data_IF_587778106066
#
_entry.id   IF_587778106066
#
_cell.length_a   1.000
_cell.length_b   1.000
_cell.length_c   1.000
_cell.angle_alpha   90.00
_cell.angle_beta   90.00
_cell.angle_gamma   90.00
#
_symmetry.space_group_name_H-M   'P 1'
#
loop_
_entity.id
_entity.type
_entity.pdbx_description
1 polymer ?
#
# COMPACT_ATOMS: atom_id res chain seq x y z
N UNK A 1 8.17 -0.79 -24.32
CA UNK A 1 6.83 -1.08 -23.65
C UNK A 1 6.92 -1.27 -22.61
N UNK A 2 6.20 -0.40 -21.73
CA UNK A 2 5.73 -0.79 -20.25
C UNK A 2 4.49 -1.17 -20.22
N UNK A 3 4.67 -2.23 -19.64
CA UNK A 3 2.95 -2.50 -19.30
C UNK A 3 2.51 -2.67 -17.73
N UNK A 4 1.34 -1.47 -17.91
CA UNK A 4 0.98 -0.86 -16.86
C UNK A 4 -0.02 -2.22 -16.29
N UNK A 5 0.09 -3.06 -15.22
CA UNK A 5 -0.88 -3.74 -14.86
C UNK A 5 -1.30 -3.06 -13.87
N UNK A 6 -2.60 -2.96 -13.76
CA UNK A 6 -3.75 -2.15 -12.69
C UNK A 6 -4.94 -2.94 -12.57
N UNK A 7 -5.22 -3.19 -11.60
CA UNK A 7 -6.14 -4.63 -10.88
C UNK A 7 -7.39 -3.48 -10.32
N UNK A 8 -8.67 -3.49 -10.64
CA UNK A 8 -9.74 -3.00 -10.56
C UNK A 8 -10.25 -3.92 -9.36
N UNK A 9 -10.55 -3.51 -8.20
CA UNK A 9 -12.03 -3.73 -7.42
C UNK A 9 -13.20 -3.68 -7.57
N UNK A 10 -14.23 -4.26 -7.82
CA UNK A 10 -15.75 -3.83 -8.08
C UNK A 10 -16.42 -4.03 -6.78
N UNK A 11 -17.16 -2.62 -6.69
CA UNK A 11 -17.40 -2.01 -5.54
C UNK A 11 -18.70 -2.70 -5.18
N UNK A 12 -18.32 -3.33 -3.67
CA UNK A 12 -19.70 -3.80 -2.61
C UNK A 12 -19.38 -3.04 -1.42
N UNK A 13 -20.10 -2.52 -0.91
CA UNK A 13 -20.12 -1.17 -0.09
C UNK A 13 -19.68 -1.96 1.78
N UNK A 14 -19.41 -3.29 1.64
CA UNK A 14 -19.15 -4.27 3.45
C UNK A 14 -17.96 -4.83 2.98
N UNK A 15 -16.78 -4.48 1.87
CA UNK A 15 -15.87 -4.82 1.84
C UNK A 15 -14.75 -4.41 1.90
N UNK A 16 -14.73 -3.11 1.77
CA UNK A 16 -13.52 -1.39 1.69
C UNK A 16 -13.61 -1.78 0.18
N UNK A 17 -12.17 -0.58 -0.60
CA UNK A 17 -12.22 -0.58 -2.09
C UNK A 17 -10.51 -0.20 -1.88
N UNK A 18 -9.97 -0.89 -2.96
CA UNK A 18 -8.62 -0.72 -2.67
C UNK A 18 -8.40 -1.48 -4.31
N UNK A 19 -7.37 -0.58 -4.60
CA UNK A 19 -6.32 -0.79 -6.55
C UNK A 19 -4.92 -0.49 -5.75
N UNK A 20 -4.67 -1.33 -6.36
CA UNK A 20 -2.89 -1.63 -7.01
C UNK A 20 -2.58 -1.55 -8.23
N UNK A 21 -1.07 -1.19 -8.28
CA UNK A 21 -0.44 -0.78 -9.76
C UNK A 21 1.04 -1.07 -9.40
N UNK A 22 2.08 -1.33 -10.71
CA UNK A 22 3.52 -1.53 -10.51
C UNK A 22 3.76 -0.16 -11.73
N UNK A 23 5.05 0.32 -11.15
CA UNK A 23 5.53 1.33 -12.37
C UNK A 23 7.31 1.05 -11.64
N UNK A 24 7.54 -0.07 -12.30
CA UNK A 24 9.18 -0.20 -13.10
C UNK A 24 9.22 -0.63 -11.43
N UNK A 25 10.18 -0.57 -10.45
CA UNK A 25 10.09 -1.31 -8.88
C UNK A 25 9.34 -1.04 -7.98
N UNK A 26 8.42 -0.20 -8.44
CA UNK A 26 7.57 0.70 -7.59
C UNK A 26 6.04 0.11 -7.09
N UNK A 27 5.21 -0.39 -6.13
CA UNK A 27 4.26 -0.69 -5.90
C UNK A 27 3.45 0.29 -5.16
N UNK A 28 2.25 0.48 -5.79
CA UNK A 28 1.30 1.43 -5.84
C UNK A 28 0.29 0.81 -4.95
N UNK A 29 0.07 1.25 -3.97
CA UNK A 29 -1.29 0.75 -3.09
C UNK A 29 -2.26 2.04 -3.00
N UNK A 30 -3.53 1.98 -3.06
CA UNK A 30 -4.91 2.60 -2.62
C UNK A 30 -5.66 2.05 -2.06
N UNK A 31 -6.13 2.19 -1.04
CA UNK A 31 -7.49 1.80 -0.64
C UNK A 31 -8.34 2.28 0.73
N UNK A 32 -9.50 2.35 0.76
CA UNK A 32 -10.15 2.73 1.95
C UNK A 32 -10.83 1.43 2.69
N UNK A 33 -11.11 1.72 4.13
CA UNK A 33 -11.50 0.89 5.27
C UNK A 33 -13.28 0.29 5.21
N UNK A 34 -13.73 -0.22 5.66
CA UNK A 34 -13.02 -1.19 6.86
C UNK A 34 -11.97 -2.12 6.32
N UNK A 35 -11.00 -2.84 6.82
CA UNK A 35 -10.26 -4.05 6.56
C UNK A 35 -10.95 -5.00 7.30
N UNK A 36 -11.78 -6.04 6.59
CA UNK A 36 -11.93 -7.33 7.14
C UNK A 36 -11.06 -8.23 6.80
N UNK A 37 -11.06 -9.57 7.07
CA UNK A 37 -10.97 -10.89 6.92
C UNK A 37 -10.78 -11.12 5.34
N UNK A 38 -12.28 -10.98 4.75
CA UNK A 38 -12.11 -11.55 3.26
C UNK A 38 -11.36 -10.06 2.23
N UNK A 39 -11.63 -9.02 2.78
CA UNK A 39 -10.62 -7.96 1.76
C UNK A 39 -9.48 -7.91 2.20
N UNK A 40 -8.68 -8.52 3.41
CA UNK A 40 -7.18 -8.53 3.56
C UNK A 40 -7.02 -9.58 2.68
N UNK A 41 -7.65 -11.05 2.54
CA UNK A 41 -7.13 -12.31 1.96
C UNK A 41 -6.84 -12.20 0.41
N UNK A 42 -8.23 -11.27 0.17
CA UNK A 42 -8.29 -11.28 -1.49
C UNK A 42 -6.87 -10.23 -1.97
N UNK A 43 -7.02 -9.09 -0.99
CA UNK A 43 -6.05 -7.76 -1.52
C UNK A 43 -4.91 -8.59 -1.03
N UNK A 44 -4.34 -9.90 -0.57
CA UNK A 44 -2.93 -10.32 -0.38
C UNK A 44 -2.75 -11.37 -1.69
N UNK A 45 -3.52 -11.91 -2.10
CA UNK A 45 -3.62 -12.65 -3.47
C UNK A 45 -3.09 -11.78 -4.38
N UNK A 46 -4.04 -10.69 -4.28
CA UNK A 46 -3.79 -9.71 -5.92
C UNK A 46 -2.59 -8.73 -5.91
N UNK A 47 -1.90 -8.33 -4.54
CA UNK A 47 -0.37 -7.71 -4.43
C UNK A 47 0.32 -9.11 -4.30
N UNK A 48 0.21 -10.10 -3.86
CA UNK A 48 1.08 -11.08 -4.07
C UNK A 48 1.66 -11.49 -6.05
N UNK A 49 0.44 -11.58 -6.58
CA UNK A 49 0.60 -11.23 -7.81
C UNK A 49 1.39 -10.12 -8.58
N UNK A 50 1.11 -8.75 -7.91
CA UNK A 50 1.53 -7.65 -8.55
C UNK A 50 3.45 -7.78 -7.78
N UNK A 51 3.16 -8.34 -6.81
CA UNK A 51 4.92 -7.94 -6.60
C UNK A 51 5.43 -9.06 -7.27
N UNK A 52 5.01 -10.17 -7.47
CA UNK A 52 5.53 -11.61 -8.29
C UNK A 52 5.93 -10.97 -10.23
N UNK A 53 5.09 -9.90 -10.45
CA UNK A 53 5.82 -9.41 -11.42
C UNK A 53 6.71 -7.99 -11.53
N UNK A 54 7.19 -8.02 -10.53
CA UNK A 54 8.69 -7.07 -9.95
C UNK A 54 9.69 -7.59 -10.50
N UNK A 55 11.43 -7.17 -10.81
CA UNK A 55 12.49 -7.78 -10.62
C UNK A 55 12.64 -8.66 -9.53
N UNK A 56 12.63 -9.34 -8.60
CA UNK A 56 12.12 -9.86 -7.18
C UNK A 56 14.41 -9.84 -6.81
N UNK A 57 15.10 -9.80 -7.88
CA UNK A 57 16.20 -9.91 -7.79
C UNK A 57 16.85 -8.90 -7.13
N UNK A 58 15.98 -7.18 -7.44
CA UNK A 58 16.22 -5.97 -7.46
C UNK A 58 15.89 -5.45 -5.94
N UNK A 59 16.07 -4.94 -4.63
CA UNK A 59 15.44 -3.81 -3.97
C UNK A 59 14.14 -3.44 -4.71
N UNK A 60 12.65 -2.94 -4.13
CA UNK A 60 11.47 -2.70 -4.58
C UNK A 60 11.47 -1.91 -3.15
N UNK A 61 10.24 -0.81 -3.55
CA UNK A 61 9.96 0.10 -2.66
C UNK A 61 8.03 0.19 -2.72
N UNK A 62 7.01 0.64 -1.70
CA UNK A 62 5.57 0.50 -1.81
C UNK A 62 5.11 1.95 -1.30
N UNK A 63 4.65 2.14 -2.19
CA UNK A 63 3.68 3.78 -1.77
C UNK A 63 2.43 3.84 -1.84
N UNK A 64 1.85 3.49 -0.51
CA UNK A 64 0.41 3.14 0.21
C UNK A 64 0.23 4.65 0.49
N UNK A 65 -1.51 4.62 0.05
CA UNK A 65 -2.35 5.65 0.22
C UNK A 65 -3.36 5.34 0.85
N UNK A 66 -4.13 5.92 2.30
CA UNK A 66 -5.02 4.75 2.73
C UNK A 66 -5.81 6.59 3.30
N UNK A 67 -6.68 5.77 2.57
CA UNK A 67 -8.47 6.00 3.59
C UNK A 67 -9.33 6.40 4.33
N UNK A 68 -9.79 6.67 4.87
CA UNK A 68 -11.08 6.46 6.13
C UNK A 68 -10.68 5.41 7.27
N UNK A 69 -11.20 4.55 7.68
CA UNK A 69 -10.84 3.98 8.99
C UNK A 69 -10.17 2.14 8.88
N UNK A 70 -8.81 1.91 8.35
CA UNK A 70 -8.29 0.95 7.68
C UNK A 70 -7.96 0.29 9.26
N UNK A 71 -8.56 0.32 10.65
CA UNK A 71 -8.64 -0.49 11.02
C UNK A 71 -8.50 -1.59 11.47
N UNK A 72 -7.26 -2.58 11.19
CA UNK A 72 -7.31 -4.18 11.45
C UNK A 72 -8.27 -4.77 12.76
N UNK A 73 -8.83 -5.87 12.52
CA UNK A 73 -9.48 -6.62 13.83
C UNK A 73 -8.00 -7.67 14.63
N UNK A 74 -7.90 -7.93 15.43
CA UNK A 74 -6.90 -8.66 16.09
C UNK A 74 -5.94 -10.07 14.60
N UNK A 75 -7.55 -10.48 13.90
CA UNK A 75 -7.66 -11.50 13.65
C UNK A 75 -6.96 -11.28 11.89
N UNK A 76 -6.77 -10.22 11.68
CA UNK A 76 -6.91 -9.74 10.83
C UNK A 76 -5.07 -9.07 10.74
N UNK A 77 -5.03 -8.37 12.24
CA UNK A 77 -3.55 -7.91 12.32
C UNK A 77 -2.82 -9.15 12.22
N UNK A 78 -2.71 -10.29 12.66
CA UNK A 78 -1.31 -11.68 13.14
C UNK A 78 -1.10 -11.79 11.34
N UNK A 79 -3.06 -11.58 10.39
CA UNK A 79 -2.41 -12.21 8.59
C UNK A 79 -1.61 -11.03 8.37
N UNK A 80 -1.81 -10.04 8.59
CA UNK A 80 -1.39 -8.39 7.93
C UNK A 80 0.38 -8.37 8.07
N UNK A 81 0.50 -9.16 9.66
CA UNK A 81 2.06 -8.75 10.17
C UNK A 81 2.83 -9.67 9.58
N UNK A 82 2.56 -11.42 9.26
CA UNK A 82 2.80 -12.25 8.12
C UNK A 82 3.35 -12.19 6.81
N UNK A 83 2.18 -11.69 5.75
CA UNK A 83 2.12 -10.91 4.66
C UNK A 83 3.16 -9.95 4.47
N UNK A 84 3.44 -9.13 5.82
CA UNK A 84 4.52 -7.92 5.94
C UNK A 84 6.14 -8.52 5.78
N UNK A 85 6.07 -9.70 6.72
CA UNK A 85 7.21 -10.05 6.84
C UNK A 85 7.55 -11.00 5.31
N UNK A 86 6.93 -11.10 4.35
CA UNK A 86 6.53 -12.03 3.48
C UNK A 86 7.31 -11.05 2.05
N UNK A 87 7.00 -9.91 2.77
CA UNK A 87 6.99 -8.87 1.67
C UNK A 87 8.96 -8.40 1.77
N UNK A 88 9.04 -8.27 3.10
CA UNK A 88 10.34 -8.31 3.20
C UNK A 88 11.56 -9.24 2.61
N UNK A 89 11.24 -10.13 2.76
CA UNK A 89 11.75 -11.52 2.42
C UNK A 89 12.19 -11.66 1.02
N UNK A 90 11.02 -11.00 0.10
CA UNK A 90 11.05 -10.38 -1.04
C UNK A 90 11.96 -9.74 -1.78
N UNK A 91 12.33 -8.50 -1.13
CA UNK A 91 13.18 -7.76 -1.35
C UNK A 91 12.63 -6.00 -1.45
N UNK A 92 10.84 -5.86 -0.45
CA UNK A 92 10.80 -4.82 0.22
C UNK A 92 12.37 -4.05 0.82
N UNK A 93 12.39 -2.43 0.32
CA UNK A 93 13.23 -1.54 0.99
C UNK A 93 12.46 -0.57 1.83
N UNK A 94 11.56 -0.01 1.08
CA UNK A 94 10.86 1.16 1.73
C UNK A 94 9.60 1.05 1.34
N UNK A 95 9.22 1.21 2.36
CA UNK A 95 7.45 1.53 2.60
C UNK A 95 7.14 3.03 3.40
N UNK A 96 6.51 3.41 1.93
CA UNK A 96 5.74 4.96 2.16
C UNK A 96 4.17 4.72 2.86
N UNK A 97 4.11 5.28 3.72
CA UNK A 97 2.71 5.48 3.87
C UNK A 97 1.96 6.99 4.18
N UNK A 98 0.70 7.40 3.39
CA UNK A 98 0.11 8.43 3.13
C UNK A 98 -1.56 8.06 3.88
N UNK A 99 -1.59 8.55 4.85
CA UNK A 99 -3.24 8.62 5.60
C UNK A 99 -4.34 9.70 5.08
N UNK A 100 -5.62 9.35 4.53
CA UNK A 100 -6.45 10.62 4.14
C UNK A 100 -7.36 10.84 4.64
N UNK A 101 -8.67 11.73 4.88
CA UNK A 101 -9.95 11.46 5.48
C UNK A 101 -10.16 10.31 6.13
N UNK A 102 -9.25 10.44 7.68
CA UNK A 102 -9.63 10.00 9.00
C UNK A 102 -9.80 10.58 10.29
N UNK A 103 -10.45 10.87 11.13
CA UNK A 103 -10.79 11.23 12.34
C UNK A 103 -9.89 10.73 13.52
N UNK A 104 -9.36 9.14 13.14
CA UNK A 104 -8.23 8.39 13.95
C UNK A 104 -6.90 8.05 13.01
N UNK A 105 -6.71 8.78 12.98
CA UNK A 105 -5.17 8.40 12.05
C UNK A 105 -4.13 8.44 12.82
N UNK A 106 -3.89 8.59 13.75
CA UNK A 106 -3.12 8.82 15.28
C UNK A 106 -3.40 6.92 15.46
N UNK A 107 -4.42 6.62 15.63
CA UNK A 107 -4.79 5.02 16.16
C UNK A 107 -4.65 4.16 15.04
N UNK A 108 -5.32 4.84 13.85
CA UNK A 108 -4.46 3.69 12.54
C UNK A 108 -2.48 3.88 12.24
N UNK A 109 -2.07 5.04 12.28
CA UNK A 109 -0.38 4.96 12.38
C UNK A 109 -0.05 4.16 13.90
N UNK A 110 -0.51 3.86 14.72
CA UNK A 110 0.22 3.47 15.74
C UNK A 110 -0.34 1.84 15.20
N UNK A 111 -1.07 1.15 14.88
CA UNK A 111 -1.24 0.15 14.60
C UNK A 111 -0.80 -0.42 13.82
N UNK A 112 -0.39 0.49 12.25
CA UNK A 112 0.48 0.20 11.39
C UNK A 112 1.94 0.41 11.54
N UNK A 113 2.45 1.13 12.68
CA UNK A 113 3.67 0.87 12.92
C UNK A 113 4.08 -0.03 13.22
N UNK A 114 2.70 -0.59 14.58
CA UNK A 114 3.44 -1.43 15.43
C UNK A 114 3.48 -2.75 14.56
N UNK A 115 2.78 -3.17 13.35
CA UNK A 115 2.70 -4.08 12.86
C UNK A 115 4.52 -4.21 11.72
N UNK A 116 4.75 -3.40 11.12
CA UNK A 116 5.94 -3.33 10.37
C UNK A 116 7.37 -3.47 10.94
N UNK A 117 7.27 -2.19 12.13
CA UNK A 117 8.22 -2.53 13.23
C UNK A 117 8.20 -4.28 13.77
N UNK A 118 7.24 -4.48 14.07
CA UNK A 118 6.77 -6.00 14.29
C UNK A 118 7.89 -7.33 13.01
N UNK A 119 7.57 -6.66 12.14
CA UNK A 119 8.11 -7.22 10.70
C UNK A 119 9.69 -6.76 10.16
N UNK A 120 9.98 -5.72 10.80
CA UNK A 120 11.19 -5.51 10.45
C UNK A 120 11.11 -4.53 9.06
N UNK A 121 10.39 -3.89 8.73
CA UNK A 121 9.82 -2.99 7.66
C UNK A 121 10.30 -1.71 7.62
N UNK A 122 11.18 -1.33 7.14
CA UNK A 122 11.22 0.34 7.33
C UNK A 122 10.16 1.29 7.14
N UNK A 123 9.49 2.04 7.31
CA UNK A 123 8.57 2.57 6.86
C UNK A 123 8.14 4.26 7.81
N UNK A 124 7.60 4.96 6.52
CA UNK A 124 7.79 6.37 6.85
C UNK A 124 6.44 6.68 6.36
N UNK A 125 5.78 7.72 7.08
CA UNK A 125 4.29 8.16 6.99
C UNK A 125 4.68 9.82 7.03
N UNK A 126 3.88 9.91 5.43
CA UNK A 126 4.00 11.26 4.92
C UNK A 126 2.46 12.00 4.77
N UNK A 127 2.26 13.38 4.93
CA UNK A 127 1.03 13.71 4.91
C UNK A 127 0.00 14.02 2.98
N UNK A 128 1.62 13.99 2.46
CA UNK A 128 1.04 14.10 1.16
C UNK A 128 1.95 12.73 0.02
N UNK A 129 1.46 12.55 -1.46
CA UNK A 129 2.04 11.80 -2.06
C UNK A 129 3.43 12.20 -2.36
N UNK A 130 3.40 13.52 -2.55
CA UNK A 130 5.12 14.17 -3.68
C UNK A 130 5.95 13.90 -2.28
N UNK A 131 5.72 14.45 -0.93
CA UNK A 131 6.81 14.42 -0.12
C UNK A 131 7.12 12.69 0.03
N UNK A 132 6.54 11.55 -0.11
CA UNK A 132 6.43 10.22 -0.45
C UNK A 132 7.42 9.98 -1.10
N UNK A 133 6.93 10.17 -2.70
CA UNK A 133 7.90 10.35 -3.66
C UNK A 133 9.08 10.46 -3.77
N UNK A 134 9.62 12.06 -3.18
CA UNK A 134 10.60 12.93 -2.99
C UNK A 134 11.47 11.67 -2.26
N UNK A 135 11.02 11.09 -0.87
CA UNK A 135 11.65 9.86 -0.32
C UNK A 135 12.35 9.37 -0.94
N UNK A 136 11.45 8.05 -2.07
CA UNK A 136 11.98 7.38 -2.37
C UNK A 136 12.80 7.33 -3.48
N UNK A 137 12.72 8.96 -4.38
CA UNK A 137 14.07 9.35 -5.24
C UNK A 137 15.19 9.42 -4.69
N UNK A 138 15.13 10.10 -3.25
CA UNK A 138 16.31 10.40 -2.37
C UNK A 138 17.17 8.98 -2.15
N UNK A 139 15.93 7.78 -2.10
CA UNK A 139 16.17 6.39 -1.46
C UNK A 139 16.98 5.74 -2.62
N UNK A 140 16.99 6.41 -4.09
CA UNK A 140 17.77 5.64 -4.60
C UNK A 140 17.25 5.21 -6.18
N UNK A 141 15.26 5.05 -5.66
CA UNK A 141 14.47 4.11 -6.61
C UNK A 141 14.65 5.54 -7.77
N UNK A 142 14.33 4.49 -9.04
CA UNK A 142 13.75 5.49 -10.29
C UNK A 142 12.44 5.64 -10.41
N UNK A 143 11.72 6.41 -10.19
CA UNK A 143 10.28 6.36 -10.27
C UNK A 143 9.44 7.10 -11.59
N UNK A 144 8.18 6.48 -11.97
CA UNK A 144 7.80 7.26 -12.97
C UNK A 144 6.88 7.72 -12.20
N UNK A 145 7.12 8.94 -11.63
CA UNK A 145 6.17 9.86 -11.01
C UNK A 145 5.21 10.59 -11.86
N UNK A 146 4.66 10.79 -13.11
CA UNK A 146 3.34 10.94 -13.61
C UNK A 146 2.35 10.00 -13.38
N UNK A 147 2.79 8.41 -13.58
CA UNK A 147 2.12 7.43 -13.51
C UNK A 147 2.22 7.25 -12.76
N UNK A 148 2.43 7.70 -11.15
CA UNK A 148 2.23 7.75 -10.17
C UNK A 148 0.86 8.49 -9.75
N UNK A 149 1.08 9.49 -10.01
CA UNK A 149 0.55 10.71 -9.70
C UNK A 149 -0.61 10.39 -10.27
N UNK A 150 -0.76 9.99 -11.41
CA UNK A 150 -1.68 9.38 -12.24
C UNK A 150 -2.93 8.33 -11.26
N UNK A 151 -2.02 7.56 -10.96
CA UNK A 151 -2.75 6.51 -9.99
C UNK A 151 -3.30 6.83 -9.07
N UNK A 152 -2.55 7.80 -8.17
CA UNK A 152 -2.77 7.87 -6.97
C UNK A 152 -4.45 9.27 -6.85
N UNK A 153 -3.87 9.53 -8.36
CA UNK A 153 -5.52 10.89 -8.84
C UNK A 153 -6.61 10.15 -9.35
N UNK A 154 -6.47 9.17 -10.29
CA UNK A 154 -7.48 8.59 -10.38
C UNK A 154 -8.08 7.38 -9.13
N UNK A 155 -7.67 6.97 -8.26
CA UNK A 155 -7.62 5.95 -7.13
C UNK A 155 -8.00 6.90 -5.86
N UNK A 156 -7.97 8.07 -5.76
CA UNK A 156 -8.60 9.32 -4.69
C UNK A 156 -9.99 8.50 -4.23
N UNK A 157 -9.43 7.87 -3.07
CA UNK A 157 -11.10 7.17 -2.42
C UNK A 157 -11.60 8.94 -1.41
N UNK A 158 -10.75 9.19 -1.05
CA UNK A 158 -11.99 10.77 -0.55
C UNK A 158 -13.18 10.75 0.01
N UNK A 159 -13.89 10.90 -1.50
CA UNK A 159 -15.38 11.24 -1.34
C UNK A 159 -16.23 9.98 -1.53
N UNK A 160 -15.96 8.67 -1.39
CA UNK A 160 -16.69 7.59 -1.89
C UNK A 160 -16.90 7.09 -0.40
N UNK A 161 -18.45 6.95 -0.29
CA UNK A 161 -19.08 6.45 0.89
C UNK A 161 -19.98 5.86 0.65
#
# INVERSE_FOLDING_TARGET
>A
MNSIFSLRSRPGTEHGLYEAGVFGQVVTFAARGPWNDETLRRGTREMGAIIRSLDLTKPWCQLSCLYGEPLMQPSVYSYFLEQSKIRLQLGLSVLAIVIKDSDIENTIRHQLKSAYSAANIEHEFFNDIESAIQMMQSAGFSLDCDSINRFFTVNNFSNRY
#
